data_IF_262555532257
#
_entry.id   IF_262555532257
#
_cell.length_a   1.000
_cell.length_b   1.000
_cell.length_c   1.000
_cell.angle_alpha   90.00
_cell.angle_beta   90.00
_cell.angle_gamma   90.00
#
_symmetry.space_group_name_H-M   'P 1'
#
loop_
_entity.id
_entity.type
_entity.pdbx_description
1 polymer ?
#
# COMPACT_ATOMS: atom_id res chain seq x y z
N UNK A 1 5.70 -2.19 -5.39
CA UNK A 1 6.25 -1.10 -4.62
C UNK A 1 7.90 -1.09 -5.35
N UNK A 2 8.69 0.29 -4.92
CA UNK A 2 9.79 -0.40 -5.12
C UNK A 2 10.64 1.34 -4.11
N UNK A 3 12.13 0.62 -3.56
CA UNK A 3 12.49 1.80 -3.05
C UNK A 3 13.15 2.61 -3.75
N UNK A 4 12.55 3.82 -3.90
CA UNK A 4 12.81 5.10 -4.81
C UNK A 4 14.21 6.06 -3.59
N UNK A 5 15.25 6.35 -4.33
CA UNK A 5 16.25 6.67 -3.79
C UNK A 5 16.63 8.33 -3.66
N UNK A 6 15.29 8.68 -4.64
CA UNK A 6 15.73 10.05 -4.95
C UNK A 6 14.77 10.80 -3.94
N UNK A 7 13.80 9.84 -3.58
CA UNK A 7 12.82 10.20 -2.18
C UNK A 7 12.98 9.56 -1.03
N UNK A 8 14.21 8.23 -0.59
CA UNK A 8 14.35 7.96 0.10
C UNK A 8 13.01 7.37 1.02
N UNK A 9 12.34 6.96 0.21
CA UNK A 9 11.20 6.50 0.91
C UNK A 9 10.66 5.35 -0.47
N UNK A 10 9.72 4.00 0.33
CA UNK A 10 9.07 2.84 -0.55
C UNK A 10 8.23 3.81 -1.50
N UNK A 11 7.99 3.66 -2.30
CA UNK A 11 6.76 4.13 -3.14
C UNK A 11 6.30 2.56 -3.98
N UNK A 12 4.58 2.52 -3.44
CA UNK A 12 3.64 1.98 -3.83
C UNK A 12 2.80 2.41 -5.46
N UNK A 13 2.44 1.37 -6.24
CA UNK A 13 1.82 1.88 -7.31
C UNK A 13 0.65 1.11 -7.33
N UNK A 14 -0.64 2.24 -7.08
CA UNK A 14 -1.87 1.85 -6.88
C UNK A 14 -2.76 1.75 -8.28
N UNK A 15 -3.40 0.14 -8.34
CA UNK A 15 -4.33 0.29 -9.21
C UNK A 15 -3.64 -0.84 -10.79
N UNK A 16 -4.57 -1.47 -10.98
CA UNK A 16 -4.16 -2.33 -12.44
C UNK A 16 -3.15 -1.75 -13.18
N UNK A 17 -3.40 -0.63 -13.71
CA UNK A 17 -2.47 0.60 -14.65
C UNK A 17 -1.06 1.03 -13.69
N UNK A 18 -1.61 1.10 -12.19
CA UNK A 18 -0.32 1.45 -11.96
C UNK A 18 -0.51 3.06 -12.23
N UNK A 19 -1.38 3.51 -12.12
CA UNK A 19 -1.84 5.20 -12.55
C UNK A 19 -1.22 6.14 -11.22
N UNK A 20 -1.40 5.81 -9.78
CA UNK A 20 -1.48 6.32 -8.74
C UNK A 20 -0.23 5.91 -7.87
N UNK A 21 1.29 6.67 -7.61
CA UNK A 21 2.20 6.77 -6.96
C UNK A 21 2.04 7.00 -5.62
N UNK A 22 2.56 6.43 -4.69
CA UNK A 22 2.29 6.68 -3.19
C UNK A 22 3.74 7.02 -2.46
N UNK A 23 3.93 7.68 -2.02
CA UNK A 23 4.91 7.35 -0.89
C UNK A 23 4.57 6.96 0.67
N UNK A 24 5.40 5.85 1.21
CA UNK A 24 4.99 5.32 2.35
C UNK A 24 6.40 5.43 2.96
N UNK A 25 5.47 6.05 4.29
CA UNK A 25 6.15 5.98 5.43
C UNK A 25 6.03 4.40 6.25
N UNK A 26 6.71 3.40 6.57
CA UNK A 26 6.93 2.40 6.67
C UNK A 26 7.82 2.42 8.72
N UNK A 27 7.16 1.79 9.36
CA UNK A 27 7.65 1.37 10.89
C UNK A 27 7.36 0.63 11.29
N UNK A 28 8.67 -0.03 12.20
CA UNK A 28 7.62 -1.05 13.47
C UNK A 28 6.92 -0.50 14.26
N UNK A 29 6.39 -1.19 14.73
CA UNK A 29 5.17 -1.18 15.97
C UNK A 29 6.00 -1.85 17.26
N UNK A 30 5.88 -1.08 18.11
CA UNK A 30 6.11 -1.92 19.66
C UNK A 30 5.33 -3.23 19.83
N UNK A 31 5.57 -4.67 20.14
CA UNK A 31 5.51 -5.98 20.08
C UNK A 31 5.58 -6.62 18.87
N UNK A 32 5.84 -6.39 17.46
CA UNK A 32 6.12 -7.31 17.04
C UNK A 32 5.02 -6.75 15.55
N UNK A 33 5.22 -6.08 14.26
CA UNK A 33 4.82 -5.86 13.50
C UNK A 33 5.18 -4.33 12.52
N UNK A 34 4.20 -4.33 11.62
CA UNK A 34 4.30 -3.21 10.68
C UNK A 34 3.41 -1.96 10.76
N UNK A 35 3.89 -1.21 10.86
CA UNK A 35 2.83 0.25 10.52
C UNK A 35 3.09 1.17 9.25
N UNK A 36 2.24 1.15 8.43
CA UNK A 36 2.48 1.55 7.13
C UNK A 36 1.14 3.04 6.63
N UNK A 37 2.31 4.47 6.55
CA UNK A 37 1.47 5.55 6.16
C UNK A 37 1.43 5.98 5.19
N UNK A 38 0.47 6.68 4.36
CA UNK A 38 0.16 6.82 2.93
C UNK A 38 0.69 8.62 2.84
N UNK A 39 1.73 9.15 2.38
CA UNK A 39 2.18 10.25 2.30
C UNK A 39 1.91 10.91 0.69
N UNK A 40 2.84 11.19 0.15
CA UNK A 40 2.12 12.25 -0.81
C UNK A 40 1.61 11.07 -1.73
N UNK A 41 0.58 11.59 -2.59
CA UNK A 41 0.33 10.93 -3.59
C UNK A 41 0.51 11.51 -5.17
N UNK A 42 0.82 10.86 -5.99
CA UNK A 42 1.08 11.02 -7.48
C UNK A 42 0.49 10.66 -8.51
N UNK A 43 -0.44 11.11 -9.28
CA UNK A 43 -1.34 10.76 -10.12
C UNK A 43 -0.45 10.56 -11.71
N UNK A 44 -0.37 9.44 -12.69
CA UNK A 44 0.07 9.65 -13.95
C UNK A 44 -0.53 8.44 -14.39
N UNK A 45 -1.30 9.62 -15.04
CA UNK A 45 -2.24 9.00 -16.46
C UNK A 45 -1.66 9.96 -18.09
N UNK A 46 -0.78 8.71 -18.93
CA UNK A 46 -0.76 9.47 -20.33
C UNK A 46 0.32 10.68 -20.18
N UNK A 47 -0.35 12.00 -20.20
CA UNK A 47 0.19 13.23 -20.56
C UNK A 47 -0.10 13.84 -19.32
N UNK A 48 -1.08 13.79 -18.36
CA UNK A 48 -1.50 14.00 -16.76
C UNK A 48 -0.77 13.78 -15.78
N UNK A 49 0.25 14.63 -15.47
CA UNK A 49 0.93 14.06 -14.23
C UNK A 49 0.65 15.57 -13.10
N UNK A 50 0.13 14.71 -12.32
CA UNK A 50 -0.04 16.09 -11.01
C UNK A 50 0.25 15.31 -9.97
N UNK A 51 0.84 16.05 -8.72
CA UNK A 51 0.31 15.74 -6.92
C UNK A 51 -1.17 15.96 -6.49
N UNK A 52 -1.70 14.85 -5.89
CA UNK A 52 -2.66 15.79 -5.56
C UNK A 52 -2.66 15.86 -4.20
N UNK A 53 -3.66 17.45 -4.63
CA UNK A 53 -3.58 18.38 -3.51
C UNK A 53 -3.62 17.66 -1.98
N UNK A 54 -2.87 17.23 -0.75
CA UNK A 54 -3.06 17.04 1.04
C UNK A 54 -4.69 17.52 1.05
N UNK A 55 -5.74 18.22 0.93
CA UNK A 55 -6.91 18.54 1.44
C UNK A 55 -7.64 17.35 0.95
N UNK A 56 -7.31 16.79 -0.59
CA UNK A 56 -8.57 15.81 -1.46
C UNK A 56 -7.95 14.70 -1.29
N UNK A 57 -6.70 14.30 -0.63
CA UNK A 57 -6.40 12.87 -0.21
C UNK A 57 -6.54 12.22 1.09
N UNK A 58 -6.88 10.92 0.66
CA UNK A 58 -6.46 9.74 1.90
C UNK A 58 -5.79 9.67 2.43
N UNK A 59 -5.62 10.11 3.56
CA UNK A 59 -4.20 9.13 4.19
C UNK A 59 -4.57 8.23 5.00
N UNK A 60 -3.95 7.29 4.71
CA UNK A 60 -3.95 6.00 4.84
C UNK A 60 -2.98 5.65 5.75
N UNK A 61 -3.62 4.76 7.29
CA UNK A 61 -2.84 4.35 8.23
C UNK A 61 -2.86 3.08 8.09
N UNK A 62 -2.18 2.07 7.92
CA UNK A 62 -2.35 0.49 8.34
C UNK A 62 -1.65 -0.56 9.49
N UNK A 63 -1.95 -0.87 10.08
CA UNK A 63 -0.93 -1.52 10.97
C UNK A 63 -1.57 -3.14 10.96
N UNK A 64 -0.32 -3.94 10.57
CA UNK A 64 -0.10 -5.09 10.12
C UNK A 64 0.34 -5.59 11.14
N UNK A 65 0.15 -7.32 12.01
CA UNK A 65 1.12 -7.52 12.89
C UNK A 65 0.41 -9.48 12.95
N UNK A 66 1.66 -9.98 13.44
CA UNK A 66 1.10 -11.35 13.80
C UNK A 66 0.48 -11.57 15.55
N UNK A 67 -0.40 -12.11 15.46
CA UNK A 67 -0.87 -12.54 17.07
C UNK A 67 -0.83 -13.92 16.85
N UNK A 68 0.44 -14.05 18.17
CA UNK A 68 1.14 -15.36 18.61
C UNK A 68 0.08 -15.92 19.26
N UNK A 69 -0.97 -15.35 20.21
CA UNK A 69 -2.16 -16.33 20.63
C UNK A 69 -3.27 -16.63 20.18
N UNK A 70 -3.59 -16.27 18.64
CA UNK A 70 -4.84 -16.26 17.93
C UNK A 70 -4.25 -17.36 16.65
N UNK A 71 -2.59 -17.49 16.61
CA UNK A 71 -1.61 -18.18 15.26
C UNK A 71 -2.55 -17.17 13.88
N UNK A 72 -2.63 -15.85 13.98
CA UNK A 72 -2.92 -15.40 13.30
C UNK A 72 -2.33 -13.92 12.50
N UNK A 73 -2.45 -13.15 11.64
CA UNK A 73 -2.11 -12.37 10.99
C UNK A 73 -3.70 -11.39 11.53
N UNK A 74 -2.98 -10.39 11.41
CA UNK A 74 -4.21 -9.46 11.84
C UNK A 74 -3.66 -7.59 11.34
N UNK A 75 -4.53 -7.29 10.81
CA UNK A 75 -4.53 -5.96 9.73
C UNK A 75 -5.45 -4.88 10.70
N UNK A 76 -5.30 -3.74 10.32
CA UNK A 76 -5.66 -2.57 10.98
C UNK A 76 -6.21 -1.42 9.88
N UNK A 77 -6.82 -0.93 9.30
CA UNK A 77 -6.50 0.11 8.41
C UNK A 77 -7.65 1.39 8.69
N UNK A 78 -7.34 2.46 8.72
CA UNK A 78 -8.34 3.27 8.69
C UNK A 78 -7.73 3.93 7.72
N UNK A 79 -8.47 5.44 7.08
CA UNK A 79 -8.11 6.17 5.78
C UNK A 79 -8.59 7.50 6.08
N UNK A 80 -8.14 8.75 6.58
CA UNK A 80 -8.97 9.83 6.87
C UNK A 80 -8.38 10.91 5.73
N UNK A 81 -9.47 11.48 5.92
CA UNK A 81 -9.20 13.06 4.94
C UNK A 81 -9.05 14.36 5.81
N UNK A 82 -8.26 15.24 5.24
CA UNK A 82 -8.43 16.32 6.60
C UNK A 82 -9.82 17.18 6.58
N UNK A 83 -10.18 16.81 5.27
CA UNK A 83 -11.97 18.23 5.42
C UNK A 83 -12.93 17.21 6.15
N UNK A 84 -12.81 15.34 6.12
CA UNK A 84 -14.39 14.70 5.91
C UNK A 84 -14.09 13.71 6.97
N UNK A 85 -13.23 13.73 7.73
CA UNK A 85 -12.73 12.80 8.35
C UNK A 85 -12.06 11.60 8.11
N UNK A 86 -12.71 10.90 8.73
CA UNK A 86 -12.54 9.29 8.57
C UNK A 86 -13.37 9.08 7.18
N UNK A 87 -12.89 8.45 5.99
CA UNK A 87 -13.30 8.26 4.90
C UNK A 87 -13.82 6.48 5.02
N UNK A 88 -12.98 5.88 5.50
CA UNK A 88 -12.75 4.60 5.42
C UNK A 88 -12.21 3.75 6.52
N UNK A 89 -12.68 2.92 7.02
CA UNK A 89 -11.69 1.83 8.09
C UNK A 89 -12.26 0.12 7.47
N UNK A 90 -11.45 -0.34 8.00
CA UNK A 90 -11.36 -1.81 8.67
C UNK A 90 -10.55 -2.16 8.87
N UNK A 91 -10.65 -3.66 10.18
CA UNK A 91 -10.25 -4.69 11.02
C UNK A 91 -10.14 -5.81 10.75
N UNK A 92 -9.42 -6.60 10.88
CA UNK A 92 -9.44 -8.03 10.68
C UNK A 92 -8.46 -9.30 11.06
N UNK A 93 -8.29 -10.37 10.68
CA UNK A 93 -7.50 -11.12 10.61
C UNK A 93 -7.68 -12.53 9.57
N UNK A 94 -6.29 -12.92 9.00
CA UNK A 94 -6.67 -13.65 8.28
C UNK A 94 -5.27 -14.98 8.89
N UNK A 95 -5.76 -16.01 8.02
CA UNK A 95 -4.15 -16.78 7.66
C UNK A 95 -3.75 -17.40 6.28
N UNK A 96 -2.61 -16.91 6.08
CA UNK A 96 -1.71 -16.96 4.45
C UNK A 96 -1.16 -18.21 4.39
N UNK A 97 -1.89 -18.73 3.28
CA UNK A 97 -0.58 -19.56 2.75
C UNK A 97 0.34 -19.93 1.66
N UNK A 98 1.59 -20.23 1.86
CA UNK A 98 2.22 -20.05 -0.22
C UNK A 98 1.58 -20.81 -0.87
N UNK A 99 1.51 -21.07 -2.02
CA UNK A 99 1.73 -21.99 -3.14
C UNK A 99 2.43 -21.95 -4.02
N UNK A 100 3.68 -23.49 -3.83
CA UNK A 100 4.17 -23.31 -4.73
C UNK A 100 4.31 -24.17 -6.26
N UNK A 101 5.10 -22.90 -7.08
CA UNK A 101 4.18 -22.99 -8.45
C UNK A 101 5.23 -23.76 -9.80
N UNK A 102 6.33 -24.38 -8.70
CA UNK A 102 7.85 -24.99 -9.08
C UNK A 102 8.17 -24.33 -10.27
N UNK A 103 8.24 -25.27 -11.57
CA UNK A 103 8.82 -24.64 -12.34
C UNK A 103 7.18 -23.59 -13.85
N UNK A 104 6.08 -23.49 -13.00
CA UNK A 104 5.29 -23.09 -13.94
C UNK A 104 5.07 -21.79 -13.67
N UNK A 105 4.62 -21.08 -14.84
CA UNK A 105 4.37 -19.41 -15.05
C UNK A 105 3.62 -19.27 -14.20
N UNK A 106 3.70 -18.28 -13.30
CA UNK A 106 3.03 -17.02 -12.65
C UNK A 106 1.84 -16.51 -13.62
N UNK A 107 0.37 -17.37 -13.28
CA UNK A 107 -0.92 -16.64 -14.11
C UNK A 107 -0.71 -15.05 -14.57
N UNK A 108 -0.80 -14.89 -15.69
CA UNK A 108 -1.02 -13.62 -16.22
C UNK A 108 -1.66 -12.44 -15.70
N UNK A 109 -3.03 -13.00 -15.42
CA UNK A 109 -4.22 -12.63 -14.22
C UNK A 109 -3.59 -11.87 -13.25
N UNK A 110 -2.73 -12.43 -12.59
CA UNK A 110 -2.25 -11.90 -10.97
C UNK A 110 -1.33 -10.95 -11.12
N UNK A 111 -0.92 -10.62 -12.35
CA UNK A 111 0.35 -9.30 -12.87
C UNK A 111 -0.74 -8.23 -13.41
N UNK A 112 -0.52 -7.06 -12.82
CA UNK A 112 -0.81 -5.50 -13.33
C UNK A 112 -0.95 -5.50 -15.00
N UNK A 113 -2.14 -4.90 -14.90
CA UNK A 113 -1.86 -4.74 -17.20
C UNK A 113 -0.54 -3.98 -17.18
N UNK A 114 -0.19 -2.87 -16.52
CA UNK A 114 0.67 -2.11 -16.88
C UNK A 114 2.05 -2.17 -15.69
N UNK A 115 2.97 -1.92 -15.55
CA UNK A 115 3.94 -2.04 -14.80
C UNK A 115 4.40 -0.04 -15.03
N UNK A 116 3.95 0.91 -13.97
CA UNK A 116 4.74 1.78 -13.89
C UNK A 116 5.79 2.11 -13.36
N UNK A 117 7.04 2.52 -13.71
CA UNK A 117 8.08 2.41 -12.94
C UNK A 117 9.11 4.65 -12.59
N UNK A 118 8.20 5.29 -13.22
CA UNK A 118 7.86 7.17 -12.88
C UNK A 118 7.82 6.96 -11.72
N UNK A 119 9.10 7.57 -10.67
CA UNK A 119 9.34 7.65 -9.21
C UNK A 119 8.36 8.98 -8.61
#
# INVERSE_FOLDING_TARGET
MIYSRKHNKIVDYLGTKQHLAVDLDISAVPGGGIRIRSGQQRFYERFLQFRFPRLLTGEADVTEWYDDAQEKYRISVQVNNPLLGTIFRYAGSFQAYFIDTGKQPIPLDVKPLREERRE
#
